data_IF_980537089222
#
_entry.id   IF_980537089222
#
_cell.length_a   1.000
_cell.length_b   1.000
_cell.length_c   1.000
_cell.angle_alpha   90.00
_cell.angle_beta   90.00
_cell.angle_gamma   90.00
#
_symmetry.space_group_name_H-M   'P 1'
#
loop_
_entity.id
_entity.type
_entity.pdbx_description
1 polymer ?
#
# COMPACT_ATOMS: atom_id res chain seq x y z
N UNK A 1 3.34 8.46 -5.99
CA UNK A 1 2.09 7.64 -6.97
C UNK A 1 3.01 6.92 -7.69
N UNK A 2 3.62 7.27 -9.23
CA UNK A 2 3.64 6.65 -10.05
C UNK A 2 4.48 5.64 -9.87
N UNK A 3 5.78 6.45 -9.37
CA UNK A 3 7.17 5.63 -8.90
C UNK A 3 6.91 4.10 -8.25
N UNK A 4 5.63 4.58 -7.47
CA UNK A 4 5.43 3.81 -6.47
C UNK A 4 4.52 2.09 -7.06
N UNK A 5 3.34 2.78 -8.17
CA UNK A 5 2.82 1.78 -8.66
C UNK A 5 3.62 0.79 -9.75
N UNK A 6 4.82 1.51 -10.14
CA UNK A 6 5.59 0.95 -10.96
C UNK A 6 6.53 0.05 -10.25
N UNK A 7 6.92 0.00 -8.94
CA UNK A 7 7.79 -0.57 -8.09
C UNK A 7 6.92 -1.86 -7.53
N UNK A 8 5.31 -1.38 -7.39
CA UNK A 8 4.65 -2.60 -6.62
C UNK A 8 4.34 -3.35 -7.67
N UNK A 9 4.18 -2.56 -8.99
CA UNK A 9 3.79 -3.82 -10.18
C UNK A 9 4.71 -4.75 -10.73
N UNK A 10 6.30 -4.05 -10.60
CA UNK A 10 7.18 -5.28 -10.44
C UNK A 10 7.44 -6.36 -9.13
N UNK A 11 7.30 -5.89 -8.25
CA UNK A 11 7.59 -6.66 -7.54
C UNK A 11 6.65 -8.20 -7.39
N UNK A 12 5.34 -7.38 -7.91
CA UNK A 12 4.49 -8.84 -8.17
C UNK A 12 4.08 -9.58 -9.48
N UNK A 13 4.81 -8.78 -10.63
CA UNK A 13 5.17 -9.43 -11.46
C UNK A 13 6.39 -10.53 -11.81
N UNK A 14 7.33 -10.05 -10.88
CA UNK A 14 8.66 -10.76 -10.50
C UNK A 14 8.41 -11.63 -9.61
N UNK A 15 6.89 -11.88 -8.71
CA UNK A 15 6.61 -13.04 -8.33
C UNK A 15 6.05 -14.36 -8.74
N UNK A 16 6.91 -15.43 -9.30
CA UNK A 16 6.00 -15.87 -9.87
C UNK A 16 4.84 -16.80 -8.91
N UNK A 17 4.75 -17.13 -7.91
CA UNK A 17 3.87 -17.79 -7.03
C UNK A 17 2.77 -16.45 -6.59
N UNK A 18 2.86 -15.41 -7.23
CA UNK A 18 1.66 -14.41 -7.06
C UNK A 18 0.16 -14.44 -7.82
N UNK A 19 -0.79 -14.64 -7.48
CA UNK A 19 -1.99 -15.34 -8.25
C UNK A 19 -2.56 -13.77 -8.00
N UNK A 20 -3.01 -13.24 -9.35
CA UNK A 20 -3.77 -11.77 -9.75
C UNK A 20 -5.60 -12.51 -10.02
N UNK A 21 -5.86 -11.50 -9.10
CA UNK A 21 -7.19 -11.37 -9.62
C UNK A 21 -7.67 -9.94 -10.27
N UNK A 22 -9.23 -9.98 -10.49
CA UNK A 22 -9.82 -9.21 -11.50
C UNK A 22 -9.29 -7.91 -11.66
N UNK A 23 -9.39 -7.21 -10.08
CA UNK A 23 -9.43 -6.11 -9.45
C UNK A 23 -8.19 -5.52 -8.91
N UNK A 24 -7.10 -6.81 -8.93
CA UNK A 24 -5.85 -6.18 -8.19
C UNK A 24 -5.02 -4.90 -8.76
N UNK A 25 -5.14 -4.76 -9.81
CA UNK A 25 -4.29 -3.94 -10.82
C UNK A 25 -4.91 -2.55 -10.15
N UNK A 26 -6.63 -2.45 -10.54
CA UNK A 26 -7.38 -0.94 -9.72
C UNK A 26 -6.51 -0.36 -8.19
N UNK A 27 -6.71 -2.30 -7.34
CA UNK A 27 -6.90 -1.70 -6.39
C UNK A 27 -5.09 -1.41 -5.83
N UNK A 28 -4.43 -1.83 -7.00
CA UNK A 28 -2.72 -1.40 -6.41
C UNK A 28 -3.04 0.24 -7.11
N UNK A 29 -3.70 0.31 -8.28
CA UNK A 29 -3.55 1.89 -8.39
C UNK A 29 -4.30 2.98 -7.62
N UNK A 30 -5.32 2.54 -6.97
CA UNK A 30 -5.88 3.21 -5.55
C UNK A 30 -5.23 3.58 -4.52
N UNK A 31 -4.29 2.22 -4.16
CA UNK A 31 -3.89 2.08 -3.08
C UNK A 31 -2.43 3.07 -3.20
N UNK A 32 -1.65 3.15 -4.12
CA UNK A 32 -0.57 3.65 -4.49
C UNK A 32 -1.08 5.73 -4.50
N UNK A 33 -1.93 5.63 -4.92
CA UNK A 33 -2.25 6.88 -5.25
C UNK A 33 -2.69 7.28 -3.61
N UNK A 34 -3.60 6.60 -2.87
CA UNK A 34 -3.69 7.09 -1.07
C UNK A 34 -3.19 7.26 -0.75
N UNK A 35 -2.08 6.50 -0.67
CA UNK A 35 -0.80 6.49 0.10
C UNK A 35 -0.12 7.88 -0.40
N UNK A 36 0.06 8.63 -1.71
CA UNK A 36 0.71 9.66 -1.61
C UNK A 36 -0.16 11.14 -1.03
N UNK A 37 -1.60 10.90 -0.75
CA UNK A 37 -2.05 12.11 -0.15
C UNK A 37 -2.23 11.64 0.80
N UNK A 38 -2.53 10.56 1.93
CA UNK A 38 -3.15 9.91 2.98
C UNK A 38 -2.27 9.90 3.97
N UNK A 39 -2.30 10.01 4.98
CA UNK A 39 -1.01 10.28 6.64
C UNK A 39 -1.02 9.25 6.76
N UNK A 40 -2.17 8.68 7.00
CA UNK A 40 -2.46 7.21 7.19
C UNK A 40 -3.06 6.07 6.37
N UNK A 41 -3.21 4.87 5.95
CA UNK A 41 -3.58 4.31 4.92
C UNK A 41 -3.30 2.65 5.55
N UNK A 42 -4.79 2.19 5.72
CA UNK A 42 -4.99 0.67 6.63
C UNK A 42 -6.00 -0.21 5.04
N UNK A 43 -4.85 -1.18 4.54
CA UNK A 43 -6.13 -1.72 3.64
C UNK A 43 -5.64 -3.33 3.40
N UNK A 44 -5.76 -3.67 2.19
CA UNK A 44 -5.94 -5.69 2.47
C UNK A 44 -4.40 -5.70 2.64
N UNK A 45 -4.30 -6.85 3.14
CA UNK A 45 -2.96 -7.42 3.88
C UNK A 45 -2.15 -7.85 2.79
N UNK A 46 -2.76 -8.40 1.83
CA UNK A 46 -1.05 -9.18 0.73
C UNK A 46 -1.38 -7.54 0.08
N UNK A 47 -1.87 -6.91 -0.72
CA UNK A 47 -1.89 -5.28 -1.11
C UNK A 47 -1.07 -4.26 -0.42
N UNK A 48 -1.02 -4.49 0.83
CA UNK A 48 -0.67 -3.39 1.62
C UNK A 48 0.75 -4.01 1.97
N UNK A 49 1.00 -5.51 2.18
CA UNK A 49 2.52 -5.97 1.97
C UNK A 49 3.20 -5.77 0.76
N UNK A 50 2.54 -5.48 -0.42
CA UNK A 50 3.91 -5.19 -1.49
C UNK A 50 3.88 -3.61 -1.09
N UNK A 51 2.90 -2.97 -0.99
CA UNK A 51 2.97 -1.78 -0.02
C UNK A 51 4.27 -1.32 0.35
N UNK A 52 4.14 -2.10 1.36
CA UNK A 52 5.52 -1.95 2.50
C UNK A 52 7.07 -2.39 1.86
N UNK A 53 6.95 -3.39 0.89
CA UNK A 53 7.72 -3.67 0.53
C UNK A 53 8.38 -2.78 -0.87
N UNK A 54 7.63 -1.98 -1.69
CA UNK A 54 7.90 -1.00 -2.10
C UNK A 54 8.11 0.58 -1.50
N UNK A 55 8.00 0.41 -0.41
CA UNK A 55 7.94 1.77 0.11
C UNK A 55 9.34 2.08 0.93
N UNK A 56 10.27 0.32 0.54
CA UNK A 56 11.93 0.53 1.19
C UNK A 56 12.68 1.16 0.13
N UNK A 57 11.78 1.50 -1.52
CA UNK A 57 12.70 1.40 -2.61
C UNK A 57 12.26 3.03 -3.10
N UNK A 58 10.83 3.07 -2.47
CA UNK A 58 9.84 4.39 -3.28
C UNK A 58 8.81 4.61 -1.83
N UNK A 59 9.87 5.73 -1.62
CA UNK A 59 9.06 6.01 -0.03
C UNK A 59 7.60 7.49 -0.26
N UNK A 60 7.61 6.58 0.79
CA UNK A 60 5.69 7.65 0.82
C UNK A 60 5.81 8.52 2.04
N UNK A 61 4.89 9.70 2.00
CA UNK A 61 4.49 10.02 3.46
C UNK A 61 3.32 9.35 4.39
N UNK A 62 2.92 8.28 3.94
CA UNK A 62 2.09 7.79 4.24
C UNK A 62 2.52 6.47 5.56
N UNK A 63 1.57 6.57 6.73
CA UNK A 63 2.10 5.38 7.12
C UNK A 63 0.81 4.07 6.66
N UNK A 64 1.42 3.45 6.50
CA UNK A 64 0.79 1.92 6.09
C UNK A 64 0.71 0.97 7.40
N UNK A 65 -0.79 0.36 7.17
CA UNK A 65 -1.09 -0.65 8.00
C UNK A 65 -1.90 -1.57 7.60
N UNK A 66 -1.84 -3.15 7.90
CA UNK A 66 -2.15 -4.40 7.56
C UNK A 66 -3.49 -4.89 8.40
N UNK A 67 -3.91 -4.03 8.75
CA UNK A 67 -4.55 -4.74 10.01
C UNK A 67 -5.39 -3.12 10.19
N UNK A 68 -6.77 -3.03 10.51
CA UNK A 68 -7.08 -1.61 10.68
C UNK A 68 -7.28 -1.14 13.01
N UNK A 69 -7.22 -2.09 13.47
CA UNK A 69 -6.65 -2.57 15.12
C UNK A 69 -5.09 -1.94 15.18
N UNK A 70 -4.12 -1.88 13.89
CA UNK A 70 -3.26 -1.48 14.43
C UNK A 70 -3.15 0.17 13.78
N UNK A 71 -3.98 0.47 13.05
CA UNK A 71 -3.94 1.76 12.50
C UNK A 71 -5.21 2.49 13.52
N UNK A 72 -5.62 1.90 14.37
CA UNK A 72 -6.62 3.37 15.62
C UNK A 72 -5.67 4.08 15.92
N UNK A 73 -4.26 3.57 16.97
CA UNK A 73 -3.36 4.44 17.79
C UNK A 73 -3.50 5.63 16.31
N UNK A 74 -2.84 5.50 15.26
CA UNK A 74 -2.03 6.27 14.29
C UNK A 74 -3.35 7.32 14.27
N UNK A 75 -4.19 6.97 14.04
CA UNK A 75 -6.00 7.41 13.57
C UNK A 75 -6.17 8.87 14.70
N UNK A 76 -6.27 8.38 15.91
CA UNK A 76 -6.39 8.80 17.29
C UNK A 76 -5.53 9.67 17.55
N UNK A 77 -4.25 9.71 17.62
CA UNK A 77 -3.20 11.08 17.59
C UNK A 77 -3.46 11.95 16.09
N UNK A 78 -3.56 11.48 14.93
CA UNK A 78 -3.77 12.43 13.81
C UNK A 78 -4.85 12.84 13.84
N UNK A 79 -6.15 12.70 14.31
CA UNK A 79 -7.16 13.71 14.41
C UNK A 79 -7.46 14.76 15.85
N UNK A 80 -6.40 14.64 16.45
CA UNK A 80 -6.16 15.37 17.85
C UNK A 80 -5.43 16.68 17.44
#
# INVERSE_FOLDING_TARGET
>A
MLGRFRELVHLRVSNADDKWHRNDLNDTLFLCTASSYADIVAGEKKMTSYLMRAQGKVPDGARLFRRMEDALPAISTAAA
#
